data_IF_607925987190
#
_entry.id   IF_607925987190
#
_cell.length_a   1.000
_cell.length_b   1.000
_cell.length_c   1.000
_cell.angle_alpha   90.00
_cell.angle_beta   90.00
_cell.angle_gamma   90.00
#
_symmetry.space_group_name_H-M   'P 1'
#
loop_
_entity.id
_entity.type
_entity.pdbx_description
1 polymer ?
#
# COMPACT_ATOMS: atom_id res chain seq x y z
N UNK A 1 19.58 10.76 33.30
CA UNK A 1 18.83 11.29 33.08
C UNK A 1 17.35 11.38 34.08
N UNK A 2 16.76 12.21 34.80
CA UNK A 2 15.83 12.20 35.23
C UNK A 2 14.76 12.91 34.05
N UNK A 3 13.88 12.21 33.41
CA UNK A 3 13.15 12.57 32.43
C UNK A 3 11.92 13.81 32.95
N UNK A 4 12.07 15.14 32.79
CA UNK A 4 11.49 15.95 33.37
C UNK A 4 10.15 15.59 33.50
N UNK A 5 9.06 15.53 34.54
CA UNK A 5 7.99 14.65 34.78
C UNK A 5 6.81 15.84 34.09
N UNK A 6 7.07 17.11 33.31
CA UNK A 6 6.26 17.81 33.02
C UNK A 6 6.50 17.90 31.83
N UNK A 7 6.78 16.75 30.53
CA UNK A 7 7.02 17.23 29.21
C UNK A 7 5.78 16.70 28.88
N UNK A 8 5.16 17.49 28.19
CA UNK A 8 3.92 17.88 27.23
C UNK A 8 4.05 16.74 25.72
N UNK A 9 3.32 15.86 25.69
CA UNK A 9 3.05 14.96 24.38
C UNK A 9 3.35 15.48 23.02
N UNK A 10 2.67 16.85 22.85
CA UNK A 10 2.84 17.87 21.67
C UNK A 10 4.16 18.19 21.31
N UNK A 11 4.78 18.62 22.21
CA UNK A 11 6.29 19.20 21.94
C UNK A 11 6.94 17.57 22.08
N UNK A 12 6.82 16.69 22.02
CA UNK A 12 7.56 15.11 21.83
C UNK A 12 7.26 14.83 20.46
N UNK A 13 5.87 14.81 20.27
CA UNK A 13 5.25 14.21 18.97
C UNK A 13 5.84 15.27 17.93
N UNK A 14 5.98 16.93 18.10
CA UNK A 14 6.68 17.66 16.91
C UNK A 14 8.28 17.45 16.73
N UNK A 15 8.94 17.20 18.08
CA UNK A 15 10.00 16.71 17.97
C UNK A 15 10.63 15.49 16.87
N UNK A 16 9.98 14.52 17.31
CA UNK A 16 9.78 13.45 16.21
C UNK A 16 9.28 13.53 14.88
N UNK A 17 8.34 14.53 14.93
CA UNK A 17 7.88 14.71 13.44
C UNK A 17 8.76 15.66 12.76
N UNK A 18 9.31 16.52 13.39
CA UNK A 18 10.81 17.16 12.77
C UNK A 18 12.12 15.96 12.25
N UNK A 19 12.55 15.41 13.19
CA UNK A 19 12.88 13.91 12.82
C UNK A 19 12.91 13.34 11.75
N UNK A 20 11.38 12.92 11.81
CA UNK A 20 11.15 12.59 10.10
C UNK A 20 10.65 13.23 9.26
N UNK A 21 10.69 14.94 8.85
CA UNK A 21 11.03 15.23 8.26
C UNK A 21 12.38 15.55 7.55
N UNK A 22 13.41 15.76 8.35
CA UNK A 22 14.69 15.62 8.50
C UNK A 22 15.32 14.37 7.43
N UNK A 23 14.54 13.17 7.84
CA UNK A 23 15.03 11.81 7.15
C UNK A 23 14.09 11.77 5.77
N UNK A 24 13.44 12.77 5.44
CA UNK A 24 12.56 12.87 4.39
C UNK A 24 10.87 11.73 4.37
N UNK A 25 10.99 11.20 5.34
CA UNK A 25 9.94 10.43 5.38
C UNK A 25 8.49 10.88 5.72
N UNK A 26 8.30 11.25 4.72
CA UNK A 26 7.03 12.27 4.27
C UNK A 26 5.35 11.46 4.62
N UNK A 27 5.61 10.77 4.18
CA UNK A 27 4.19 9.63 4.57
C UNK A 27 4.20 9.58 6.26
N UNK A 28 5.22 8.99 6.78
CA UNK A 28 5.48 8.97 7.99
C UNK A 28 5.10 10.19 9.05
N UNK A 29 5.56 11.41 8.52
CA UNK A 29 4.92 12.99 9.02
C UNK A 29 3.64 13.14 8.78
N UNK A 30 2.97 12.82 7.25
CA UNK A 30 1.82 13.14 7.74
C UNK A 30 0.75 11.97 8.43
N UNK A 31 1.16 10.94 8.53
CA UNK A 31 0.64 9.91 9.76
C UNK A 31 0.78 10.44 11.49
N UNK A 32 2.17 10.60 11.51
CA UNK A 32 2.06 11.57 13.23
C UNK A 32 1.70 12.28 13.26
N UNK A 33 1.67 13.51 12.43
CA UNK A 33 0.59 15.25 12.25
C UNK A 33 -0.49 14.34 12.43
N UNK A 34 -1.26 13.78 11.63
CA UNK A 34 -3.05 13.45 11.85
C UNK A 34 -3.18 12.50 13.04
N UNK A 35 -1.82 11.70 13.59
CA UNK A 35 -2.46 11.28 15.11
C UNK A 35 -2.51 12.58 16.13
N UNK A 36 -1.14 13.20 16.46
CA UNK A 36 -1.29 14.30 16.99
C UNK A 36 -2.68 15.11 17.25
N UNK A 37 -3.10 15.66 15.22
CA UNK A 37 -4.14 16.47 15.75
C UNK A 37 -5.36 15.73 16.70
N UNK A 38 -5.52 14.31 15.95
CA UNK A 38 -6.44 13.38 16.31
C UNK A 38 -6.87 13.50 18.37
N UNK A 39 -5.25 13.23 18.45
CA UNK A 39 -5.70 12.96 19.93
C UNK A 39 -5.78 14.38 20.53
N UNK A 40 -4.82 15.35 20.07
CA UNK A 40 -5.05 16.73 20.69
C UNK A 40 -6.95 17.60 20.54
N UNK A 41 -7.69 17.21 19.56
CA UNK A 41 -9.10 17.16 19.34
C UNK A 41 -9.62 16.39 20.53
N UNK A 42 -9.02 14.67 20.62
CA UNK A 42 -9.54 14.30 22.10
C UNK A 42 -9.42 15.01 23.24
N UNK A 43 -8.45 15.59 23.66
CA UNK A 43 -8.28 16.06 24.54
C UNK A 43 -8.80 17.68 24.94
N UNK A 44 -9.07 18.17 24.37
CA UNK A 44 -10.62 19.58 24.64
C UNK A 44 -9.29 20.59 23.85
N UNK A 45 -8.49 20.31 22.66
CA UNK A 45 -7.79 21.31 21.85
C UNK A 45 -6.06 21.50 22.36
N UNK A 46 -5.76 22.28 21.81
CA UNK A 46 -4.48 22.71 21.74
C UNK A 46 -4.17 22.99 23.56
N UNK A 47 -4.85 23.76 23.70
CA UNK A 47 -4.79 24.76 25.09
C UNK A 47 -4.96 23.29 26.71
N UNK A 48 -5.45 22.23 26.27
CA UNK A 48 -5.23 21.00 27.29
C UNK A 48 -4.32 20.52 27.54
N UNK A 49 -3.76 20.94 28.46
CA UNK A 49 -1.96 20.25 28.48
C UNK A 49 -1.95 18.75 28.47
N UNK A 50 -1.13 17.92 27.68
CA UNK A 50 -1.09 17.03 27.51
C UNK A 50 0.09 16.43 28.12
N UNK A 51 0.09 16.21 29.54
CA UNK A 51 1.19 16.01 30.09
C UNK A 51 1.91 14.48 30.14
N UNK A 52 3.12 13.85 29.90
CA UNK A 52 3.63 12.73 28.97
C UNK A 52 2.94 11.77 30.24
N UNK A 53 2.42 11.77 31.60
CA UNK A 53 2.21 10.82 32.56
C UNK A 53 1.22 10.65 32.56
N UNK A 54 0.14 11.39 32.21
CA UNK A 54 -1.45 11.64 31.94
C UNK A 54 -1.67 10.86 31.05
N UNK A 55 -1.12 10.87 29.76
CA UNK A 55 -1.21 10.41 28.12
C UNK A 55 -1.22 8.90 28.32
N UNK A 56 -0.11 8.40 29.09
CA UNK A 56 0.15 7.02 28.90
C UNK A 56 -0.27 6.34 30.02
N UNK A 57 -1.69 5.98 30.54
CA UNK A 57 -1.69 5.71 31.35
C UNK A 57 -3.64 4.43 30.41
N UNK A 58 -3.03 3.38 31.01
CA UNK A 58 -3.86 2.18 30.49
C UNK A 58 -5.35 2.70 29.74
N UNK A 59 -6.14 3.44 31.14
CA UNK A 59 -7.51 3.78 30.84
C UNK A 59 -7.55 5.13 29.98
N UNK A 60 -6.70 6.10 29.79
CA UNK A 60 -6.60 6.85 29.20
C UNK A 60 -6.34 6.77 27.40
N UNK A 61 -5.88 5.81 26.98
CA UNK A 61 -5.57 4.94 25.99
C UNK A 61 -6.88 4.67 25.52
N UNK A 62 -7.32 3.63 26.27
CA UNK A 62 -8.88 2.77 26.13
C UNK A 62 -9.67 4.21 26.15
N UNK A 63 -9.92 5.01 26.78
CA UNK A 63 -11.12 6.49 26.57
C UNK A 63 -10.76 6.93 25.02
N UNK A 64 -9.47 7.42 24.70
CA UNK A 64 -9.37 7.50 23.25
C UNK A 64 -9.28 6.67 22.28
N UNK A 65 -9.38 5.39 22.06
CA UNK A 65 -10.02 4.49 21.69
C UNK A 65 -11.85 4.28 21.12
N UNK A 66 -12.01 4.64 22.52
CA UNK A 66 -13.94 4.90 22.53
C UNK A 66 -14.09 5.54 21.70
N UNK A 67 -13.32 6.82 21.90
CA UNK A 67 -13.55 8.41 21.43
C UNK A 67 -13.64 7.92 19.94
N UNK A 68 -12.44 7.23 19.21
CA UNK A 68 -11.92 7.35 18.10
C UNK A 68 -13.45 6.55 17.38
N UNK A 69 -14.09 5.77 17.98
CA UNK A 69 -15.09 4.62 17.69
C UNK A 69 -16.32 5.13 17.90
N UNK A 70 -16.57 6.25 18.68
CA UNK A 70 -17.70 7.24 18.74
C UNK A 70 -17.87 7.64 17.24
N UNK A 71 -16.73 8.65 16.83
CA UNK A 71 -16.24 8.96 15.52
C UNK A 71 -16.61 8.51 14.42
N UNK A 72 -16.80 7.07 14.34
CA UNK A 72 -17.01 5.97 13.42
C UNK A 72 -15.42 5.86 12.63
N UNK A 73 -14.26 5.70 13.44
CA UNK A 73 -13.45 5.42 12.95
C UNK A 73 -12.97 4.38 12.56
N UNK A 74 -12.59 3.66 11.66
CA UNK A 74 -11.78 2.54 11.44
C UNK A 74 -11.18 1.83 12.17
N UNK A 75 -10.96 0.78 12.86
CA UNK A 75 -10.32 -0.03 13.66
C UNK A 75 -9.03 -0.18 13.17
N UNK A 76 -8.38 -0.11 11.51
CA UNK A 76 -7.37 0.58 10.79
C UNK A 76 -6.86 1.79 11.24
N UNK A 77 -7.75 2.49 11.02
CA UNK A 77 -7.12 4.17 11.92
C UNK A 77 -7.01 3.60 13.15
N UNK A 78 -7.92 3.52 14.05
CA UNK A 78 -7.53 3.60 15.62
C UNK A 78 -5.80 2.53 15.85
N UNK A 79 -5.85 1.57 15.47
CA UNK A 79 -4.45 0.95 15.29
C UNK A 79 -2.95 1.95 14.90
N UNK A 80 -3.89 2.80 14.38
CA UNK A 80 -2.67 3.48 13.33
C UNK A 80 -2.07 4.29 14.44
N UNK A 81 -3.47 5.09 15.17
CA UNK A 81 -2.96 6.51 16.10
C UNK A 81 -2.36 5.59 17.24
N UNK A 82 -3.09 4.52 17.95
CA UNK A 82 -2.24 3.64 18.60
C UNK A 82 -1.36 3.15 19.06
N UNK A 83 -0.52 2.83 17.31
CA UNK A 83 0.72 2.35 16.99
C UNK A 83 1.82 3.61 17.05
N UNK A 84 1.58 4.80 16.73
CA UNK A 84 2.16 6.08 16.43
C UNK A 84 2.25 6.54 17.91
N UNK A 85 1.31 6.42 18.94
CA UNK A 85 1.56 6.45 20.41
C UNK A 85 2.69 5.49 20.95
N UNK A 86 2.47 4.40 21.34
CA UNK A 86 2.98 3.67 21.17
C UNK A 86 4.76 3.79 20.54
N UNK A 87 4.43 3.78 19.76
CA UNK A 87 6.18 4.42 19.03
C UNK A 87 6.97 5.75 19.84
N UNK A 88 6.11 6.27 20.03
CA UNK A 88 6.48 7.65 20.72
C UNK A 88 6.85 7.50 22.09
N UNK A 89 5.63 6.71 22.79
CA UNK A 89 6.41 6.15 24.03
C UNK A 89 7.55 5.63 24.58
N UNK A 90 8.08 4.70 23.26
CA UNK A 90 9.01 3.78 23.17
C UNK A 90 10.29 4.26 23.13
N UNK A 91 9.91 5.68 22.39
CA UNK A 91 11.03 6.82 22.31
C UNK A 91 11.27 7.54 23.59
N UNK A 92 10.36 7.91 24.63
CA UNK A 92 10.20 8.50 25.81
C UNK A 92 11.08 7.52 27.02
N UNK A 93 10.30 6.29 26.62
CA UNK A 93 10.89 5.48 27.83
C UNK A 93 10.99 4.17 27.28
N UNK A 94 12.29 3.99 26.86
CA UNK A 94 12.89 3.34 26.00
C UNK A 94 13.02 1.60 26.64
N UNK A 95 12.64 0.46 26.30
CA UNK A 95 12.45 -0.77 26.41
C UNK A 95 13.69 -0.98 27.21
N UNK A 96 13.59 -1.70 28.32
CA UNK A 96 14.43 -1.85 29.63
C UNK A 96 15.18 -1.22 30.54
N UNK A 97 14.09 0.53 30.28
CA UNK A 97 14.50 1.33 31.43
C UNK A 97 13.58 1.41 32.10
N UNK A 98 14.11 2.15 33.29
CA UNK A 98 13.03 2.58 34.66
C UNK A 98 12.20 3.27 34.17
N UNK A 99 10.67 3.13 34.37
CA UNK A 99 9.71 3.33 33.98
C UNK A 99 8.55 2.79 32.62
N UNK A 100 9.42 1.97 31.90
CA UNK A 100 8.79 1.84 30.79
C UNK A 100 7.49 0.76 31.37
N UNK A 101 6.66 0.86 30.95
CA UNK A 101 5.54 -0.39 30.70
C UNK A 101 5.55 -1.19 29.73
N UNK A 102 5.80 -2.55 29.44
CA UNK A 102 5.53 -2.99 28.37
C UNK A 102 4.29 -3.64 27.91
N UNK A 103 3.16 -3.51 29.17
CA UNK A 103 1.92 -4.22 29.32
C UNK A 103 0.99 -2.62 28.85
N UNK A 104 1.46 -1.24 28.78
CA UNK A 104 0.42 -0.37 28.61
C UNK A 104 -0.49 -0.51 27.47
N UNK A 105 -0.37 -1.22 26.39
CA UNK A 105 -1.01 -1.16 25.15
C UNK A 105 -1.72 -2.06 24.69
N UNK A 106 -1.13 -2.86 25.58
CA UNK A 106 -2.33 -4.68 25.43
C UNK A 106 -3.69 -4.52 25.58
N UNK A 107 -4.67 -2.91 26.45
CA UNK A 107 -5.67 -3.23 26.46
C UNK A 107 -6.57 -2.74 24.89
N UNK A 108 -5.54 -1.94 24.19
CA UNK A 108 -5.70 -1.21 22.89
C UNK A 108 -5.83 -1.97 21.63
N UNK A 109 -6.41 -1.40 21.07
CA UNK A 109 -6.46 -2.37 19.54
C UNK A 109 -5.09 -1.50 18.62
N UNK A 110 -4.09 -2.38 18.34
CA UNK A 110 -2.72 -2.30 17.83
C UNK A 110 -2.61 -3.18 16.53
N UNK A 111 -3.89 -4.43 16.19
CA UNK A 111 -4.07 -4.91 14.93
C UNK A 111 -4.12 -4.37 14.16
N UNK A 112 -3.63 -5.06 12.56
CA UNK A 112 -4.21 -4.63 11.51
C UNK A 112 -5.57 -5.78 11.05
N UNK A 113 -6.39 -5.14 10.94
CA UNK A 113 -7.91 -5.82 10.24
C UNK A 113 -7.16 -5.84 8.43
N UNK A 114 -7.52 -7.32 8.16
CA UNK A 114 -7.27 -7.40 6.76
C UNK A 114 -8.48 -7.02 6.04
N UNK A 115 -8.20 -5.92 5.08
CA UNK A 115 -9.15 -5.91 4.60
C UNK A 115 -9.73 -6.37 3.32
N UNK A 116 -10.74 -6.50 2.45
CA UNK A 116 -11.51 -6.90 1.69
C UNK A 116 -10.27 -7.04 -0.01
N UNK A 117 -9.83 -8.08 -0.12
CA UNK A 117 -8.88 -7.84 -1.06
C UNK A 117 -9.49 -7.28 -2.72
N UNK A 118 -8.98 -6.80 -2.97
CA UNK A 118 -10.24 -6.35 -4.41
C UNK A 118 -9.31 -6.71 -5.77
N UNK A 119 -8.81 -7.71 -5.89
CA UNK A 119 -8.36 -8.61 -6.76
C UNK A 119 -9.37 -8.29 -7.79
N UNK A 120 -8.95 -8.09 -9.51
CA UNK A 120 -10.00 -8.34 -10.30
C UNK A 120 -10.30 -9.95 -11.00
N UNK A 121 -11.38 -10.63 -11.49
CA UNK A 121 -11.05 -11.43 -12.02
C UNK A 121 -10.87 -11.47 -13.49
N UNK A 122 -10.02 -12.64 -14.62
CA UNK A 122 -9.62 -12.44 -15.38
C UNK A 122 -10.51 -11.73 -16.53
N UNK A 123 -11.61 -12.12 -16.30
CA UNK A 123 -12.94 -11.58 -17.49
C UNK A 123 -13.01 -9.75 -17.19
N UNK A 124 -12.81 -9.43 -15.75
CA UNK A 124 -12.90 -8.07 -15.83
C UNK A 124 -11.38 -7.40 -15.72
N UNK A 125 -10.69 -7.93 -16.09
CA UNK A 125 -9.55 -7.54 -16.54
C UNK A 125 -9.30 -7.46 -18.05
N UNK A 126 -9.71 -8.58 -18.77
CA UNK A 126 -9.97 -8.72 -20.00
C UNK A 126 -11.09 -7.35 -20.71
N UNK A 127 -11.78 -7.02 -19.79
CA UNK A 127 -12.84 -5.99 -19.90
C UNK A 127 -12.24 -4.81 -20.10
N UNK A 128 -11.30 -4.69 -19.16
CA UNK A 128 -10.73 -3.54 -19.13
C UNK A 128 -9.93 -2.73 -20.20
N UNK A 129 -8.88 -4.20 -20.84
CA UNK A 129 -7.54 -4.11 -21.38
C UNK A 129 -8.33 -4.10 -22.78
N UNK A 130 -9.40 -4.21 -23.00
CA UNK A 130 -10.13 -4.41 -24.70
C UNK A 130 -11.03 -3.14 -24.56
N UNK A 131 -11.39 -2.25 -23.39
CA UNK A 131 -11.36 -1.24 -23.55
C UNK A 131 -11.64 -0.49 -24.87
N UNK A 132 -12.52 0.18 -25.46
CA UNK A 132 -12.33 1.27 -26.47
C UNK A 132 -11.84 2.93 -25.63
N UNK A 133 -10.74 2.82 -25.79
CA UNK A 133 -10.35 4.01 -25.56
C UNK A 133 -10.81 5.47 -26.11
N UNK A 134 -11.23 5.64 -27.20
CA UNK A 134 -11.67 6.68 -28.02
C UNK A 134 -12.90 7.17 -27.36
N UNK A 135 -13.67 6.37 -26.84
CA UNK A 135 -15.18 6.55 -26.04
C UNK A 135 -15.18 7.10 -24.63
N UNK A 136 -13.54 7.19 -24.17
CA UNK A 136 -13.31 7.74 -22.97
C UNK A 136 -12.97 9.28 -23.19
N UNK A 137 -13.40 10.16 -21.46
CA UNK A 137 -12.62 11.53 -21.69
C UNK A 137 -10.76 11.58 -21.56
N UNK A 138 -10.27 12.39 -22.50
CA UNK A 138 -8.51 11.93 -22.61
C UNK A 138 -8.30 11.92 -20.99
N UNK A 139 -8.75 12.81 -20.33
CA UNK A 139 -7.94 12.20 -19.06
C UNK A 139 -8.37 11.26 -17.90
N UNK A 140 -9.01 10.20 -18.69
CA UNK A 140 -9.49 8.13 -18.31
C UNK A 140 -8.94 8.03 -19.10
N UNK A 141 -8.11 8.00 -20.33
CA UNK A 141 -7.31 7.31 -21.36
C UNK A 141 -6.05 7.05 -20.38
N UNK A 142 -5.65 8.11 -19.98
CA UNK A 142 -4.44 7.93 -19.15
C UNK A 142 -4.02 7.23 -18.28
N UNK A 143 -5.21 7.49 -17.01
CA UNK A 143 -5.70 6.84 -15.98
C UNK A 143 -5.85 5.18 -16.16
N UNK A 144 -6.44 4.49 -17.49
CA UNK A 144 -7.01 3.21 -17.60
C UNK A 144 -5.31 2.75 -18.16
N UNK A 145 -4.94 3.37 -19.20
CA UNK A 145 -3.36 3.35 -19.67
C UNK A 145 -2.75 3.18 -18.53
N UNK A 146 -2.67 3.88 -17.75
CA UNK A 146 -1.78 3.84 -16.51
C UNK A 146 -1.99 2.42 -15.65
N UNK A 147 -3.05 2.28 -14.90
CA UNK A 147 -3.70 1.24 -14.40
C UNK A 147 -3.68 -0.49 -14.83
N UNK A 148 -3.53 -0.43 -16.44
CA UNK A 148 -2.89 -1.20 -17.59
C UNK A 148 -1.36 -1.85 -17.39
N UNK A 149 -0.55 -0.40 -17.51
CA UNK A 149 0.85 -0.28 -17.38
C UNK A 149 1.19 -1.22 -16.22
N UNK A 150 0.17 -0.38 -15.27
CA UNK A 150 0.66 -1.13 -13.74
C UNK A 150 0.69 -2.85 -13.35
N UNK A 151 -0.40 -3.22 -14.01
CA UNK A 151 -0.95 -4.28 -14.28
C UNK A 151 0.09 -5.30 -14.86
N UNK A 152 0.55 -4.78 -15.73
CA UNK A 152 1.38 -5.75 -17.40
C UNK A 152 2.95 -5.66 -16.48
N UNK A 153 3.47 -4.48 -15.86
CA UNK A 153 4.73 -4.18 -15.11
C UNK A 153 4.36 -5.31 -14.00
N UNK A 154 4.04 -6.34 -13.64
CA UNK A 154 3.95 -7.18 -12.68
C UNK A 154 3.70 -6.11 -11.48
N UNK A 155 2.64 -5.73 -11.42
CA UNK A 155 1.80 -4.94 -9.87
C UNK A 155 2.62 -3.81 -9.40
N UNK A 156 3.26 -3.16 -10.63
CA UNK A 156 3.95 -2.13 -10.16
C UNK A 156 3.07 -0.85 -9.74
N UNK A 157 3.53 -0.62 -7.83
CA UNK A 157 2.58 0.27 -7.24
C UNK A 157 2.37 1.73 -8.54
N UNK A 158 1.54 2.32 -8.21
CA UNK A 158 1.56 4.12 -8.74
C UNK A 158 2.24 4.53 -8.23
N UNK A 159 2.82 4.59 -6.50
CA UNK A 159 4.11 5.60 -6.30
C UNK A 159 5.34 5.26 -7.28
N UNK A 160 5.82 3.74 -7.33
CA UNK A 160 6.57 3.27 -8.51
C UNK A 160 6.57 4.48 -9.87
N UNK A 161 5.19 4.16 -10.81
CA UNK A 161 5.00 4.50 -11.83
C UNK A 161 5.33 5.57 -12.14
N UNK A 162 4.38 6.40 -10.89
CA UNK A 162 4.73 8.15 -10.45
C UNK A 162 6.25 8.12 -10.87
N UNK A 163 6.74 7.74 -10.17
CA UNK A 163 8.38 8.25 -10.17
C UNK A 163 9.29 7.76 -11.03
N UNK A 164 9.10 6.65 -11.94
CA UNK A 164 9.69 6.25 -13.15
C UNK A 164 10.12 7.51 -13.82
N UNK A 165 11.38 7.61 -14.40
CA UNK A 165 11.82 8.27 -14.86
C UNK A 165 12.28 7.67 -16.79
N UNK A 166 12.53 8.74 -17.52
CA UNK A 166 12.82 8.18 -18.98
C UNK A 166 14.13 7.65 -18.47
N UNK A 167 15.23 7.62 -18.28
CA UNK A 167 16.18 7.50 -17.67
C UNK A 167 16.55 6.03 -17.21
N UNK A 168 15.20 5.57 -16.39
CA UNK A 168 15.21 3.65 -16.04
C UNK A 168 14.56 3.30 -17.14
N UNK A 169 14.58 3.30 -18.14
CA UNK A 169 14.07 2.76 -19.68
C UNK A 169 15.34 2.35 -20.28
N UNK A 170 15.49 0.99 -20.24
CA UNK A 170 17.06 0.92 -21.24
C UNK A 170 16.69 -0.42 -21.92
N UNK A 171 16.50 0.03 -23.24
CA UNK A 171 15.62 -0.58 -24.29
C UNK A 171 14.50 -1.18 -24.10
N UNK A 172 14.16 -2.73 -23.74
CA UNK A 172 13.25 -3.33 -23.31
C UNK A 172 12.99 -3.62 -21.96
N UNK A 173 14.08 -2.87 -21.26
CA UNK A 173 13.82 -3.02 -19.81
C UNK A 173 14.02 -1.72 -18.83
N UNK A 174 12.68 -1.92 -17.54
CA UNK A 174 13.01 -0.82 -17.07
C UNK A 174 13.64 -1.18 -15.63
N UNK A 175 14.64 -0.38 -15.17
CA UNK A 175 15.41 -0.58 -13.98
C UNK A 175 14.86 0.61 -13.06
N UNK A 176 14.53 0.31 -12.24
CA UNK A 176 14.26 1.49 -11.38
C UNK A 176 14.34 0.90 -9.70
N UNK A 177 14.41 2.13 -8.92
CA UNK A 177 14.69 1.73 -6.82
C UNK A 177 13.05 1.47 -6.90
N UNK A 178 12.40 0.66 -5.85
CA UNK A 178 11.51 0.85 -5.46
C UNK A 178 10.86 1.77 -3.81
N UNK A 179 10.55 2.71 -4.71
CA UNK A 179 9.98 4.08 -3.66
C UNK A 179 10.11 3.57 -2.03
N UNK A 180 9.30 2.47 -1.73
CA UNK A 180 9.35 2.24 -0.22
C UNK A 180 10.22 1.75 0.43
N UNK A 181 11.03 0.97 -0.84
CA UNK A 181 11.95 -0.05 0.23
C UNK A 181 13.13 0.18 -0.48
N UNK A 182 13.70 1.14 -1.51
CA UNK A 182 14.99 1.16 -2.07
C UNK A 182 15.25 -0.18 -2.62
N UNK A 183 14.80 -0.95 -2.93
CA UNK A 183 15.19 -2.14 -3.53
C UNK A 183 14.83 -1.87 -5.07
N UNK A 184 15.97 -2.08 -5.78
CA UNK A 184 16.54 -2.41 -7.40
C UNK A 184 15.63 -3.41 -7.90
N UNK A 185 14.54 -3.21 -8.41
CA UNK A 185 13.60 -3.84 -9.97
C UNK A 185 14.42 -3.39 -11.14
N UNK A 186 13.78 -5.16 -12.00
CA UNK A 186 14.18 -4.74 -13.30
C UNK A 186 12.93 -5.83 -13.64
N UNK A 187 12.76 -4.74 -14.84
CA UNK A 187 11.10 -5.28 -15.74
C UNK A 187 10.79 -5.21 -16.85
N UNK A 188 10.88 -6.17 -17.59
CA UNK A 188 10.79 -6.51 -19.13
C UNK A 188 9.25 -5.59 -19.53
N UNK A 189 10.03 -4.72 -20.63
CA UNK A 189 8.28 -4.27 -21.09
C UNK A 189 7.58 -5.16 -22.01
N UNK A 190 6.53 -5.86 -21.85
CA UNK A 190 5.81 -6.91 -22.62
C UNK A 190 5.51 -6.00 -24.03
N UNK A 191 4.95 -6.80 -25.52
CA UNK A 191 5.43 -6.74 -26.36
C UNK A 191 3.55 -5.87 -26.10
N UNK A 192 2.36 -6.60 -25.34
CA UNK A 192 1.44 -6.09 -25.34
C UNK A 192 1.47 -4.85 -24.39
N UNK A 193 2.11 -4.25 -23.93
CA UNK A 193 2.49 -3.21 -22.88
C UNK A 193 2.98 -2.02 -24.33
N UNK A 194 3.58 -2.51 -25.33
CA UNK A 194 4.57 -1.44 -25.85
C UNK A 194 3.79 -0.49 -26.60
N UNK A 195 2.50 -0.70 -27.32
CA UNK A 195 1.25 0.45 -27.57
C UNK A 195 1.09 1.40 -27.03
N UNK A 196 0.58 0.76 -25.74
CA UNK A 196 -0.24 2.03 -24.44
C UNK A 196 1.58 2.50 -23.62
N UNK A 197 2.22 1.61 -23.65
CA UNK A 197 3.79 2.53 -23.34
C UNK A 197 3.94 3.99 -23.88
N UNK A 198 3.96 3.59 -25.77
CA UNK A 198 4.33 4.59 -26.72
C UNK A 198 3.45 5.86 -26.40
N UNK A 199 2.05 5.54 -26.25
CA UNK A 199 1.40 6.40 -26.69
C UNK A 199 1.34 7.44 -25.29
N UNK A 200 1.11 6.86 -23.92
CA UNK A 200 1.27 7.62 -22.82
C UNK A 200 2.52 8.29 -22.12
N UNK A 201 3.31 7.93 -22.53
CA UNK A 201 4.75 8.36 -21.98
C UNK A 201 4.54 9.84 -22.03
N UNK A 202 5.39 10.66 -21.15
CA UNK A 202 5.84 11.78 -21.48
C UNK A 202 6.49 12.28 -22.06
N UNK A 203 6.53 12.91 -23.80
CA UNK A 203 7.41 13.31 -24.67
C UNK A 203 7.79 14.87 -24.30
N UNK A 204 7.52 15.65 -23.02
CA UNK A 204 8.04 17.19 -22.95
C UNK A 204 9.59 16.63 -22.67
N UNK A 205 10.40 17.54 -23.06
CA UNK A 205 11.89 17.39 -23.43
C UNK A 205 12.44 17.97 -21.28
N UNK A 206 11.37 18.92 -21.20
CA UNK A 206 11.58 19.49 -19.97
C UNK A 206 11.17 18.46 -18.86
N UNK A 207 10.72 17.59 -18.70
CA UNK A 207 10.32 16.59 -17.20
C UNK A 207 11.35 15.45 -17.55
N UNK A 208 11.77 15.51 -16.22
CA UNK A 208 12.58 14.09 -16.15
C UNK A 208 11.41 12.57 -15.82
N UNK A 209 10.35 13.14 -16.01
CA UNK A 209 9.67 11.75 -15.64
C UNK A 209 8.89 10.78 -16.91
N UNK A 210 8.77 9.54 -16.53
CA UNK A 210 8.08 8.88 -17.75
C UNK A 210 6.86 8.99 -18.06
N UNK A 211 6.36 9.47 -16.94
CA UNK A 211 5.22 9.22 -17.18
C UNK A 211 4.24 10.74 -17.07
N UNK A 212 3.45 11.53 -17.20
CA UNK A 212 2.91 13.58 -16.99
C UNK A 212 2.29 12.99 -15.75
N UNK A 213 2.83 12.10 -14.68
CA UNK A 213 1.81 12.03 -13.49
C UNK A 213 2.22 13.58 -12.63
N UNK A 214 3.95 12.93 -12.36
CA UNK A 214 4.72 14.71 -11.46
C UNK A 214 4.97 15.83 -12.02
N UNK A 215 4.66 17.22 -11.46
CA UNK A 215 5.19 18.11 -12.04
C UNK A 215 6.76 18.05 -12.01
N UNK A 216 7.41 18.00 -13.01
CA UNK A 216 9.12 17.62 -13.68
C UNK A 216 9.98 19.10 -12.90
N UNK A 217 9.40 19.80 -12.74
CA UNK A 217 9.64 21.55 -11.97
C UNK A 217 9.97 21.54 -10.87
N UNK A 218 8.99 20.81 -10.00
CA UNK A 218 9.18 20.78 -8.89
C UNK A 218 11.14 20.66 -8.37
N UNK A 219 11.44 21.00 -7.31
CA UNK A 219 12.82 20.78 -6.84
C UNK A 219 12.07 20.13 -5.78
N UNK A 220 11.67 21.23 -4.82
CA UNK A 220 11.16 20.73 -3.54
C UNK A 220 10.77 19.33 -3.11
N UNK A 221 10.99 18.45 -2.20
CA UNK A 221 10.44 17.32 -1.86
C UNK A 221 8.90 17.03 -1.23
N UNK A 222 9.02 18.21 -0.26
CA UNK A 222 7.47 17.92 0.13
C UNK A 222 6.85 18.65 -1.25
N UNK A 223 6.92 19.28 -1.74
CA UNK A 223 5.66 19.69 -2.74
C UNK A 223 6.00 18.74 -3.77
N UNK A 224 6.36 18.33 -3.94
CA UNK A 224 6.75 16.86 -4.77
C UNK A 224 5.61 15.78 -4.27
N UNK A 225 5.61 15.60 -2.99
CA UNK A 225 4.90 14.53 -2.11
C UNK A 225 3.75 14.91 -1.99
N UNK A 226 3.63 16.45 -2.16
CA UNK A 226 2.01 16.73 -2.23
C UNK A 226 1.35 16.92 -3.35
N UNK A 227 2.04 17.02 -4.55
CA UNK A 227 1.93 16.42 -5.93
C UNK A 227 1.68 15.36 -6.34
N UNK A 228 2.04 14.12 -6.03
CA UNK A 228 2.26 12.97 -5.31
C UNK A 228 0.70 12.84 -5.07
N UNK A 229 0.38 13.08 -3.59
CA UNK A 229 -0.64 12.58 -2.64
C UNK A 229 -2.01 12.96 -3.60
N UNK A 230 -2.13 14.59 -4.27
CA UNK A 230 -2.95 15.16 -5.32
C UNK A 230 -3.15 13.86 -6.79
N UNK A 231 -1.83 13.76 -7.09
CA UNK A 231 -2.04 12.98 -8.29
C UNK A 231 -2.56 11.49 -7.81
N UNK A 232 -2.56 10.76 -7.06
CA UNK A 232 -3.03 9.47 -6.35
C UNK A 232 -4.58 9.52 -5.79
N UNK A 233 -5.11 11.30 -5.23
CA UNK A 233 -6.43 10.60 -4.80
C UNK A 233 -7.02 11.55 -6.58
N UNK A 234 -6.81 11.99 -7.65
CA UNK A 234 -7.38 12.15 -8.64
C UNK A 234 -7.17 10.82 -9.66
N UNK A 235 -6.28 9.99 -9.38
CA UNK A 235 -5.84 9.29 -10.36
C UNK A 235 -6.96 7.96 -9.58
N UNK A 236 -7.39 7.32 -8.45
CA UNK A 236 -8.38 6.59 -7.98
C UNK A 236 -10.18 7.24 -8.02
N UNK A 237 -9.94 8.51 -8.05
CA UNK A 237 -11.15 9.12 -8.05
C UNK A 237 -11.69 8.78 -9.74
N UNK A 238 -10.51 8.65 -10.83
CA UNK A 238 -11.19 8.24 -12.17
C UNK A 238 -11.09 6.87 -12.41
N UNK A 239 -10.02 6.49 -11.20
CA UNK A 239 -10.27 4.69 -11.73
C UNK A 239 -11.97 4.14 -11.09
N UNK A 240 -12.47 4.93 -9.95
CA UNK A 240 -14.18 5.09 -9.63
C UNK A 240 -14.90 5.27 -10.45
N UNK A 241 -14.47 5.97 -11.24
CA UNK A 241 -15.68 6.60 -12.59
C UNK A 241 -15.38 5.63 -13.60
N UNK A 242 -14.00 4.94 -14.21
CA UNK A 242 -13.90 3.78 -14.75
C UNK A 242 -14.39 2.58 -14.45
N UNK A 243 -14.47 1.93 -13.42
CA UNK A 243 -15.18 1.03 -12.69
C UNK A 243 -16.53 1.22 -12.57
N UNK A 244 -16.96 2.00 -12.33
CA UNK A 244 -18.62 2.57 -12.67
C UNK A 244 -19.35 1.96 -14.31
N UNK A 245 -18.24 2.47 -14.75
CA UNK A 245 -18.39 2.63 -16.37
C UNK A 245 -18.24 1.06 -17.39
N UNK A 246 -17.44 0.97 -16.90
CA UNK A 246 -16.63 -0.79 -17.44
C UNK A 246 -17.36 -2.02 -16.60
N UNK A 247 -17.15 -1.82 -15.12
CA UNK A 247 -17.31 -2.70 -14.23
C UNK A 247 -18.44 -2.54 -13.31
N UNK A 248 -19.51 -2.14 -13.48
CA UNK A 248 -20.60 -2.21 -12.48
C UNK A 248 -20.17 -3.00 -11.32
N UNK A 249 -20.61 -2.39 -10.17
CA UNK A 249 -20.63 -3.00 -9.13
C UNK A 249 -19.52 -3.27 -8.50
N UNK A 250 -18.30 -3.37 -9.08
CA UNK A 250 -16.53 -3.31 -8.59
C UNK A 250 -16.07 -2.39 -8.22
N UNK A 251 -15.65 -2.04 -7.21
CA UNK A 251 -14.42 -1.15 -6.34
C UNK A 251 -13.15 -1.25 -7.30
N UNK A 252 -12.73 -0.58 -8.16
CA UNK A 252 -11.37 -0.58 -8.34
C UNK A 252 -10.12 0.47 -7.74
N UNK A 253 -9.38 0.10 -7.30
CA UNK A 253 -8.65 1.80 -7.21
C UNK A 253 -7.07 1.34 -7.56
N UNK A 254 -5.58 2.26 -7.52
CA UNK A 254 -4.69 1.75 -7.59
C UNK A 254 -3.95 0.63 -7.47
N UNK A 255 -4.51 0.17 -6.08
CA UNK A 255 -4.00 -1.15 -5.46
C UNK A 255 -4.26 -2.44 -6.22
N UNK A 256 -5.74 -2.03 -6.61
CA UNK A 256 -6.12 -3.27 -7.20
C UNK A 256 -5.39 -4.13 -8.69
N UNK A 257 -4.55 -3.06 -9.45
CA UNK A 257 -3.43 -3.60 -10.21
C UNK A 257 -2.81 -4.53 -9.69
N UNK A 258 -2.23 -4.15 -8.99
CA UNK A 258 -1.11 -5.12 -7.95
C UNK A 258 -2.07 -5.97 -7.11
N UNK A 259 -3.15 -6.19 -6.59
CA UNK A 259 -3.64 -7.28 -5.84
C UNK A 259 -4.32 -8.24 -7.20
N UNK A 260 -4.65 -7.94 -7.96
CA UNK A 260 -5.20 -8.28 -9.22
C UNK A 260 -3.77 -9.42 -9.90
N UNK A 261 -2.71 -9.22 -10.44
CA UNK A 261 -1.19 -9.35 -10.91
C UNK A 261 -1.00 -10.69 -10.00
N UNK A 262 -0.99 -10.17 -8.81
CA UNK A 262 -0.67 -11.41 -7.59
C UNK A 262 -1.63 -12.19 -7.44
N UNK A 263 -2.59 -12.31 -7.45
CA UNK A 263 -4.06 -13.26 -7.41
C UNK A 263 -4.09 -13.76 -8.63
N UNK A 264 -4.11 -13.59 -9.84
CA UNK A 264 -3.91 -14.51 -10.95
C UNK A 264 -2.95 -14.86 -11.48
N UNK A 265 -1.67 -14.81 -10.94
CA UNK A 265 -0.16 -15.30 -10.77
C UNK A 265 -0.44 -16.30 -9.48
N UNK A 266 -1.11 -16.10 -8.77
CA UNK A 266 -1.12 -17.40 -7.73
C UNK A 266 -2.42 -18.46 -8.14
N UNK A 267 -3.15 -18.04 -9.06
CA UNK A 267 -4.01 -18.88 -9.09
C UNK A 267 -3.64 -19.60 -10.48
N UNK A 268 -3.30 -19.11 -11.51
CA UNK A 268 -1.91 -20.15 -12.42
C UNK A 268 -0.67 -20.45 -12.08
N UNK A 269 -1.06 -20.95 -10.41
CA UNK A 269 0.18 -22.19 -9.84
C UNK A 269 1.38 -21.50 -9.78
N UNK A 270 1.81 -20.15 -10.14
CA UNK A 270 3.27 -19.31 -10.06
C UNK A 270 3.47 -19.59 -8.30
N UNK A 271 4.77 -20.30 -8.34
CA UNK A 271 5.66 -20.32 -6.48
C UNK A 271 4.97 -19.40 -6.21
N UNK A 272 4.97 -19.30 -4.53
CA UNK A 272 4.74 -17.85 -4.25
C UNK A 272 6.02 -17.08 -4.21
N UNK A 273 6.92 -17.56 -4.11
CA UNK A 273 8.89 -17.05 -3.79
C UNK A 273 8.69 -16.39 -5.27
N UNK A 274 8.37 -16.63 -6.65
CA UNK A 274 8.42 -15.84 -7.65
C UNK A 274 7.41 -14.97 -7.79
N UNK A 275 6.23 -15.01 -7.40
CA UNK A 275 5.30 -13.87 -7.15
C UNK A 275 5.79 -12.84 -5.94
N UNK A 276 6.39 -13.33 -4.65
CA UNK A 276 7.53 -12.11 -3.91
C UNK A 276 8.29 -11.54 -4.51
N UNK A 277 9.11 -12.17 -5.75
CA UNK A 277 10.30 -11.66 -5.71
C UNK A 277 10.06 -10.75 -6.92
N UNK A 278 8.64 -11.00 -7.74
CA UNK A 278 8.08 -9.86 -9.11
C UNK A 278 7.57 -8.71 -8.24
N UNK A 279 6.96 -9.15 -7.11
CA UNK A 279 6.61 -8.06 -6.40
C UNK A 279 7.38 -7.40 -5.68
N UNK A 280 8.51 -7.42 -5.65
CA UNK A 280 9.72 -6.66 -4.87
C UNK A 280 9.39 -6.95 -3.04
N UNK A 281 9.23 -8.05 -2.50
CA UNK A 281 8.66 -8.34 -1.42
C UNK A 281 10.00 -8.36 -0.65
N UNK A 282 9.94 -8.47 0.99
CA UNK A 282 11.28 -8.52 1.15
C UNK A 282 10.49 -10.09 2.25
N UNK A 283 10.05 -10.79 2.23
CA UNK A 283 9.56 -11.87 2.52
C UNK A 283 8.41 -12.10 1.98
N UNK A 284 8.13 -13.83 2.03
CA UNK A 284 6.84 -14.75 1.15
C UNK A 284 5.35 -14.37 2.63
N UNK A 285 5.83 -14.09 3.36
CA UNK A 285 4.42 -13.45 4.73
C UNK A 285 4.15 -12.33 4.20
N UNK A 286 4.61 -11.55 3.46
CA UNK A 286 3.81 -10.12 2.88
C UNK A 286 3.39 -11.08 1.78
N UNK A 287 3.91 -11.32 0.64
CA UNK A 287 2.82 -11.86 -0.69
C UNK A 287 1.60 -12.56 0.01
N UNK A 288 1.55 -13.05 0.81
CA UNK A 288 0.29 -14.02 1.41
C UNK A 288 -0.39 -12.90 1.73
N UNK A 289 -0.70 -11.96 2.16
CA UNK A 289 -1.26 -11.20 2.23
C UNK A 289 -1.83 -10.24 1.24
N UNK A 290 -1.63 -10.23 0.07
CA UNK A 290 -2.00 -10.40 -0.91
C UNK A 290 -2.87 -11.38 -1.94
N UNK A 291 -2.55 -12.16 -1.75
CA UNK A 291 -3.33 -13.32 -2.40
C UNK A 291 -4.70 -13.64 -1.65
N UNK A 292 -5.65 -13.73 -2.51
CA UNK A 292 -6.86 -14.50 -2.25
C UNK A 292 -6.83 -15.56 -1.95
N UNK A 293 -7.31 -16.47 -0.63
CA UNK A 293 -7.84 -17.73 -0.75
C UNK A 293 -8.18 -18.72 -1.40
N UNK A 294 -7.48 -20.07 -2.05
CA UNK A 294 -8.61 -20.46 -3.50
C UNK A 294 -9.60 -21.07 -2.49
N UNK A 295 -10.51 -21.02 -3.50
CA UNK A 295 -12.13 -21.70 -3.14
C UNK A 295 -12.18 -23.26 -2.85
N UNK A 296 -13.03 -23.77 -2.10
CA UNK A 296 -12.92 -25.24 -1.75
C UNK A 296 -13.64 -26.30 -3.18
N UNK A 297 -13.51 -25.69 -3.83
CA UNK A 297 -13.88 -26.53 -4.97
C UNK A 297 -12.69 -26.83 -5.65
N UNK A 298 -11.68 -25.32 -6.12
CA UNK A 298 -9.93 -25.86 -6.58
C UNK A 298 -9.51 -26.78 -5.40
N UNK A 299 -9.48 -26.88 -4.27
CA UNK A 299 -8.79 -27.58 -3.32
C UNK A 299 -9.25 -29.10 -3.13
N UNK A 300 -10.31 -29.41 -3.77
CA UNK A 300 -11.03 -30.33 -3.65
C UNK A 300 -10.75 -31.16 -5.03
N UNK A 301 -10.57 -30.16 -6.48
CA UNK A 301 -10.10 -30.58 -7.85
C UNK A 301 -8.75 -30.69 -7.81
N UNK A 302 -8.08 -30.43 -6.92
CA UNK A 302 -6.41 -30.91 -6.91
C UNK A 302 -6.79 -32.17 -5.73
N UNK A 303 -6.92 -32.41 -4.83
CA UNK A 303 -7.71 -33.81 -4.22
C UNK A 303 -7.59 -35.02 -4.89
N UNK A 304 -8.93 -34.51 -5.56
CA UNK A 304 -9.02 -35.68 -6.77
C UNK A 304 -7.87 -35.95 -7.89
N UNK A 305 -7.43 -34.88 -8.07
CA UNK A 305 -6.61 -35.46 -9.53
C UNK A 305 -5.11 -35.82 -8.47
N UNK A 306 -4.91 -35.66 -7.22
CA UNK A 306 -4.01 -36.44 -6.43
C UNK A 306 -4.14 -38.09 -6.60
N UNK A 307 -5.71 -37.99 -5.92
CA UNK A 307 -5.96 -39.66 -5.80
C UNK A 307 -6.14 -40.14 -7.23
N UNK A 308 -6.61 -39.61 -7.83
CA UNK A 308 -6.28 -40.21 -9.37
C UNK A 308 -5.11 -40.37 -9.91
N UNK A 309 -4.20 -39.99 -9.77
CA UNK A 309 -2.64 -40.12 -10.27
C UNK A 309 -2.36 -41.33 -9.14
N UNK A 310 -2.24 -41.07 -7.79
CA UNK A 310 -2.04 -42.63 -7.10
C UNK A 310 -2.71 -43.84 -7.36
N UNK A 311 -3.81 -44.00 -7.71
CA UNK A 311 -4.58 -44.98 -8.12
C UNK A 311 -4.34 -45.68 -9.39
N UNK A 312 -3.81 -44.53 -10.52
CA UNK A 312 -3.78 -45.07 -11.68
C UNK A 312 -2.20 -45.75 -11.86
N UNK A 313 -1.08 -45.22 -11.23
CA UNK A 313 0.20 -46.13 -10.87
C UNK A 313 -0.03 -47.48 -10.19
N UNK A 314 -0.92 -47.86 -9.66
CA UNK A 314 -1.24 -48.86 -8.68
C UNK A 314 -1.45 -49.81 -9.77
N UNK A 315 -2.56 -49.68 -11.06
CA UNK A 315 -2.59 -50.72 -11.91
C UNK A 315 -1.74 -51.18 -12.91
N UNK A 316 -0.58 -49.75 -13.14
CA UNK A 316 0.66 -50.30 -14.36
C UNK A 316 1.44 -51.42 -13.65
N UNK A 317 1.84 -51.23 -12.27
CA UNK A 317 2.28 -52.14 -11.28
C UNK A 317 2.25 -53.63 -10.87
N UNK A 318 0.38 -53.97 -11.19
CA UNK A 318 -0.03 -55.17 -11.38
C UNK A 318 -0.15 -55.96 -12.54
N UNK A 319 0.36 -55.06 -13.89
CA UNK A 319 0.41 -55.59 -14.93
C UNK A 319 1.51 -55.88 -15.34
N UNK A 320 2.58 -56.03 -14.61
CA UNK A 320 4.09 -56.55 -15.28
C UNK A 320 4.59 -57.48 -13.73
#
# INVERSE_FOLDING_TARGET
MKVNERSDLTDRMLSVIGQLKEEKKHSSVHTYTAALHSFTDYSGGKEAGMAVDLVFQPGRLKEYQDWLRQKESSWNTVSTYMRVLRAVYNRIFPPGTTGHNPKLFDGVYTKVEPKIKRALTENQMQTLSKADFDSLPEDMQHVLAWFLLMFMFRGMPFIDLAHLRKSDVKGNTIVYCRHKTGKQMVVSIPREAVKLFELFIDKSSGSPYLFPILNGRLKDEWQLYRCYQEALRNFNKKLEKIGKLLLPGVKISSYTARHTWATLAFYREVPVGIISKALGHSSIKVTETYLKPFENERVDAVNDELILSLMNNTKENIAS
#
